data_IF_448354754601
#
_entry.id   IF_448354754601
#
_cell.length_a   1.000
_cell.length_b   1.000
_cell.length_c   1.000
_cell.angle_alpha   90.00
_cell.angle_beta   90.00
_cell.angle_gamma   90.00
#
_symmetry.space_group_name_H-M   'P 1'
#
loop_
_entity.id
_entity.type
_entity.pdbx_description
1 polymer ?
#
# COMPACT_ATOMS: atom_id res chain seq x y z
N UNK A 1 -4.34 -6.16 -12.27
CA UNK A 1 -3.56 -6.50 -11.28
C UNK A 1 -5.12 -6.50 -10.13
N UNK A 2 -4.78 -8.24 -9.32
CA UNK A 2 -6.10 -8.41 -8.48
C UNK A 2 -5.66 -9.52 -6.87
N UNK A 3 -6.81 -8.44 -5.95
CA UNK A 3 -7.04 -9.07 -4.95
C UNK A 3 -6.87 -10.90 -4.62
N UNK A 4 -6.83 -11.32 -3.92
CA UNK A 4 -7.45 -12.55 -3.78
C UNK A 4 -8.05 -13.37 -2.43
N UNK A 5 -9.35 -13.18 -2.43
CA UNK A 5 -9.91 -13.44 -1.01
C UNK A 5 -10.61 -14.72 -1.22
N UNK A 6 -11.16 -14.97 -0.11
CA UNK A 6 -11.87 -16.12 -0.13
C UNK A 6 -13.28 -15.85 -0.44
N UNK A 7 -14.10 -16.87 -0.16
CA UNK A 7 -15.32 -17.12 -1.43
C UNK A 7 -16.53 -16.18 0.02
N UNK A 8 -15.87 -16.08 1.21
CA UNK A 8 -16.25 -15.12 2.83
C UNK A 8 -16.12 -14.21 2.79
N UNK A 9 -15.14 -13.64 1.43
CA UNK A 9 -14.87 -12.21 1.39
C UNK A 9 -13.70 -11.93 2.50
N UNK A 10 -13.14 -12.68 2.77
CA UNK A 10 -12.18 -12.69 4.09
C UNK A 10 -10.58 -12.94 3.28
N UNK A 11 -9.72 -11.87 3.51
CA UNK A 11 -8.30 -12.09 2.45
C UNK A 11 -7.49 -13.16 3.28
N UNK A 12 -7.24 -13.83 2.07
CA UNK A 12 -6.09 -15.31 2.05
C UNK A 12 -4.73 -14.86 3.11
N UNK A 13 -4.04 -15.70 3.55
CA UNK A 13 -2.66 -15.27 4.21
C UNK A 13 -1.77 -14.39 3.65
N UNK A 14 -1.49 -15.35 2.14
CA UNK A 14 -1.01 -14.59 1.17
C UNK A 14 -1.17 -13.01 0.31
N UNK A 15 -2.42 -12.56 0.76
CA UNK A 15 -2.98 -11.26 0.16
C UNK A 15 -2.44 -10.52 1.38
N UNK A 16 -1.01 -9.60 0.52
CA UNK A 16 -0.32 -8.41 1.75
C UNK A 16 -0.99 -7.14 0.93
N UNK A 17 -1.33 -7.08 -0.13
CA UNK A 17 -2.43 -5.85 -0.28
C UNK A 17 -3.06 -5.11 0.72
N UNK A 18 -4.43 -6.54 0.97
CA UNK A 18 -5.04 -5.88 2.03
C UNK A 18 -5.08 -5.71 3.29
N UNK A 19 -3.88 -5.46 3.43
CA UNK A 19 -3.39 -5.25 4.69
C UNK A 19 -2.51 -3.79 4.81
N UNK A 20 -1.87 -3.79 3.52
CA UNK A 20 -0.89 -2.34 2.68
C UNK A 20 -2.53 -1.36 2.17
N UNK A 21 -3.31 -1.38 2.11
CA UNK A 21 -4.61 -0.85 1.70
C UNK A 21 -4.89 -0.11 2.90
N UNK A 22 -5.20 -1.31 4.18
CA UNK A 22 -5.77 -0.42 5.75
C UNK A 22 -4.44 0.41 5.94
N UNK A 23 -3.43 0.40 5.93
CA UNK A 23 -2.38 1.41 6.33
C UNK A 23 -2.79 2.42 5.00
N UNK A 24 -2.70 2.34 4.43
CA UNK A 24 -2.67 3.58 3.62
C UNK A 24 -4.17 4.28 3.49
N UNK A 25 -5.06 4.02 4.27
CA UNK A 25 -6.41 4.17 4.20
C UNK A 25 -6.20 5.26 5.60
N UNK A 26 -5.39 5.17 6.29
CA UNK A 26 -5.12 5.58 7.40
C UNK A 26 -5.02 7.37 7.36
N UNK A 27 -5.84 8.00 8.11
CA UNK A 27 -6.15 9.39 7.21
C UNK A 27 -4.56 9.97 7.76
N UNK A 28 -3.46 9.49 8.96
CA UNK A 28 -2.39 10.03 9.21
C UNK A 28 -1.46 9.99 8.04
N UNK A 29 -1.74 8.97 7.45
CA UNK A 29 -0.62 8.11 6.60
C UNK A 29 -1.22 9.04 5.11
N UNK A 30 -2.59 9.14 5.08
CA UNK A 30 -2.87 10.11 3.80
C UNK A 30 -2.69 11.34 3.54
N UNK A 31 -2.47 11.77 5.05
CA UNK A 31 -2.08 13.54 4.70
C UNK A 31 -0.12 13.82 4.45
N UNK A 32 0.55 12.32 4.84
CA UNK A 32 1.60 12.35 4.15
C UNK A 32 2.00 12.03 2.66
N UNK A 33 1.11 11.78 2.07
CA UNK A 33 1.37 11.36 0.41
C UNK A 33 2.79 10.72 0.17
N UNK A 34 2.65 9.50 0.96
CA UNK A 34 4.11 8.79 1.07
C UNK A 34 4.28 7.99 -0.47
N UNK A 35 5.08 8.77 -1.33
CA UNK A 35 5.82 8.17 -2.02
C UNK A 35 7.19 7.33 -2.24
N UNK A 36 7.19 6.24 -3.11
CA UNK A 36 7.25 4.69 -3.18
C UNK A 36 8.41 5.08 -4.76
N UNK A 37 9.54 4.52 -4.47
CA UNK A 37 10.01 4.21 -5.75
C UNK A 37 10.76 3.03 -6.05
N UNK A 38 10.80 2.18 -6.69
CA UNK A 38 10.94 0.84 -6.41
C UNK A 38 11.97 0.71 -7.13
N UNK A 39 12.85 1.47 -7.17
CA UNK A 39 14.49 1.65 -7.85
C UNK A 39 15.12 2.89 -6.67
N UNK A 40 16.53 2.48 -6.65
CA UNK A 40 17.60 3.25 -6.11
C UNK A 40 18.15 3.60 -7.19
N UNK A 41 17.56 5.45 -7.42
CA UNK A 41 18.45 6.41 -8.09
C UNK A 41 17.57 7.49 -8.34
N UNK A 42 17.40 8.01 -7.49
CA UNK A 42 17.73 9.77 -7.43
C UNK A 42 17.40 10.35 -6.57
N UNK A 43 18.76 11.54 -6.03
CA UNK A 43 18.14 12.58 -4.58
C UNK A 43 17.78 13.56 -5.08
N UNK A 44 16.62 13.66 -5.50
CA UNK A 44 15.56 15.22 -6.00
C UNK A 44 14.05 14.70 -6.12
N UNK A 45 13.06 15.04 -4.39
CA UNK A 45 12.02 15.73 -4.66
C UNK A 45 11.65 15.84 -2.86
N UNK A 46 12.87 16.38 -2.66
CA UNK A 46 12.82 17.79 -1.58
C UNK A 46 12.61 18.92 -2.11
N UNK A 47 11.02 19.28 -2.52
CA UNK A 47 10.83 20.96 -3.29
C UNK A 47 9.55 20.54 -2.57
#
# INVERSE_FOLDING_TARGET
MCDTYTPAGEPIPTNKRHAAAKIFSHPDVVVEEPWYLLLHFLPSVVA
#
